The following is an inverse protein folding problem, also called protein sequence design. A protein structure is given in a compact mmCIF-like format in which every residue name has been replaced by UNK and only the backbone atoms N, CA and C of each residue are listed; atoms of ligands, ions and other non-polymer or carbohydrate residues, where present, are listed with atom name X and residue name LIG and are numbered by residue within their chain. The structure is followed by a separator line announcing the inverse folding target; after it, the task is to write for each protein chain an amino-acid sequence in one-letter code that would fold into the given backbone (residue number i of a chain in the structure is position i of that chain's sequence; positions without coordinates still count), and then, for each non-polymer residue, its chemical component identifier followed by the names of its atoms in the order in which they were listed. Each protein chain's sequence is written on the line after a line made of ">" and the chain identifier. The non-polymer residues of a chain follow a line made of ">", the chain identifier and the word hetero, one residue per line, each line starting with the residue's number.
data_IF_717019283860
#
_entry.id   IF_717019283860
#
_cell.length_a   1.000
_cell.length_b   1.000
_cell.length_c   1.000
_cell.angle_alpha   90.00
_cell.angle_beta   90.00
_cell.angle_gamma   90.00
#
_symmetry.space_group_name_H-M   'P 1'
#
loop_
_entity.id
_entity.type
_entity.pdbx_description
1 polymer ?
#
# COMPACT_ATOMS: atom_id res chain seq x y z
N UNK A 1 -27.04 7.34 34.79
CA UNK A 1 -26.00 8.52 34.50
C UNK A 1 -24.75 8.02 34.91
N UNK A 2 -23.72 7.69 34.33
CA UNK A 2 -23.43 7.73 33.09
C UNK A 2 -22.22 6.52 32.48
N UNK A 3 -22.63 6.38 30.93
CA UNK A 3 -21.43 4.65 30.93
C UNK A 3 -20.15 5.44 30.55
N UNK A 4 -18.87 4.88 31.08
CA UNK A 4 -17.43 5.04 30.42
C UNK A 4 -17.22 3.90 29.64
N UNK A 5 -16.47 4.72 28.44
CA UNK A 5 -16.60 3.81 27.15
C UNK A 5 -15.28 2.99 27.37
N UNK A 6 -15.31 1.80 26.84
CA UNK A 6 -14.45 0.86 26.95
C UNK A 6 -13.35 0.67 25.58
N UNK A 7 -12.33 1.45 26.24
CA UNK A 7 -10.89 1.32 25.59
C UNK A 7 -10.74 -0.01 24.89
N UNK A 8 -11.27 -0.11 23.93
CA UNK A 8 -10.90 -1.05 22.67
C UNK A 8 -9.46 -1.62 22.33
N UNK A 9 -9.04 -2.03 23.55
CA UNK A 9 -7.53 -2.74 23.07
C UNK A 9 -7.44 -3.61 21.48
N UNK A 10 -6.50 -2.95 21.13
CA UNK A 10 -5.69 -2.81 19.90
C UNK A 10 -5.00 -4.49 19.74
N UNK A 11 -5.61 -5.23 19.06
CA UNK A 11 -5.08 -6.75 19.25
C UNK A 11 -3.91 -6.37 17.76
N UNK A 12 -2.61 -6.62 18.13
CA UNK A 12 -1.83 -6.64 17.56
C UNK A 12 -1.62 -8.04 16.70
N UNK A 13 -2.16 -8.19 15.38
CA UNK A 13 -2.04 -9.57 14.77
C UNK A 13 -0.53 -9.70 14.01
N UNK A 14 -0.11 -10.11 15.43
CA UNK A 14 1.51 -10.31 14.45
C UNK A 14 1.45 -11.64 13.47
N UNK A 15 1.68 -11.18 12.58
CA UNK A 15 1.62 -12.27 11.11
C UNK A 15 3.18 -12.01 11.00
N UNK A 16 3.79 -12.64 11.50
CA UNK A 16 5.08 -13.34 11.41
C UNK A 16 6.41 -13.26 9.55
N UNK A 17 5.27 -12.77 9.15
CA UNK A 17 5.87 -12.46 7.55
C UNK A 17 6.14 -10.88 7.23
N UNK A 18 6.12 -10.15 8.75
CA UNK A 18 6.11 -9.00 8.05
C UNK A 18 7.55 -8.63 8.84
N UNK A 19 8.16 -9.27 9.19
CA UNK A 19 9.88 -8.77 9.71
C UNK A 19 10.41 -7.29 8.98
N UNK A 20 10.37 -6.52 9.66
CA UNK A 20 10.74 -5.10 8.69
C UNK A 20 9.54 -4.32 8.01
N UNK A 21 8.30 -4.30 8.04
CA UNK A 21 7.33 -3.57 7.95
C UNK A 21 7.24 -2.87 8.47
N UNK A 22 7.16 -0.92 8.27
CA UNK A 22 6.88 -0.05 8.78
C UNK A 22 5.52 0.75 8.32
N UNK A 23 4.65 0.52 8.80
CA UNK A 23 3.32 1.06 9.23
C UNK A 23 3.18 2.70 9.36
N UNK A 24 2.40 3.64 8.64
CA UNK A 24 2.43 5.04 9.47
C UNK A 24 1.53 5.59 8.72
N UNK A 25 0.45 6.35 9.70
CA UNK A 25 -0.67 6.92 9.32
C UNK A 25 0.01 8.57 8.94
N UNK A 26 -0.77 9.26 8.10
CA UNK A 26 -0.18 10.87 7.41
C UNK A 26 -1.34 11.27 6.85
N UNK A 27 -1.52 12.55 6.92
CA UNK A 27 -3.10 13.62 7.11
C UNK A 27 -2.05 13.97 5.06
N UNK A 28 -3.67 13.71 4.40
CA UNK A 28 -3.64 13.64 2.63
C UNK A 28 -4.55 14.74 2.66
N UNK A 29 -4.25 15.82 1.81
CA UNK A 29 -5.08 16.80 1.27
C UNK A 29 -6.73 16.28 0.54
N UNK A 30 -8.18 16.19 1.19
CA UNK A 30 -8.81 15.70 0.70
C UNK A 30 -9.32 15.24 -1.33
N UNK A 31 -8.99 16.35 -1.97
CA UNK A 31 -8.61 15.90 -3.32
C UNK A 31 -8.07 14.72 -4.16
N UNK A 32 -6.59 14.48 -3.05
CA UNK A 32 -6.01 13.28 -3.35
C UNK A 32 -6.35 11.85 -2.52
N UNK A 33 -6.78 12.27 -1.30
CA UNK A 33 -7.15 10.80 -0.44
C UNK A 33 -8.68 10.38 -1.84
N UNK A 34 -9.62 11.71 -2.09
CA UNK A 34 -11.03 11.25 -3.19
C UNK A 34 -10.51 10.67 -4.40
N UNK A 35 -9.47 11.33 -4.93
CA UNK A 35 -8.52 10.48 -6.75
C UNK A 35 -7.81 9.06 -5.79
N UNK A 36 -7.54 9.08 -4.84
CA UNK A 36 -6.95 7.42 -4.53
C UNK A 36 -7.86 6.72 -4.51
N UNK A 37 -8.97 7.15 -3.89
CA UNK A 37 -10.33 6.03 -3.46
C UNK A 37 -10.99 5.91 -4.61
N UNK A 38 -11.16 6.59 -5.38
CA UNK A 38 -12.08 6.49 -6.56
C UNK A 38 -11.32 5.51 -7.97
N UNK A 39 -9.37 5.57 -7.58
CA UNK A 39 -8.74 4.77 -8.50
C UNK A 39 -8.90 3.08 -7.90
N UNK A 40 -8.77 3.31 -7.01
CA UNK A 40 -9.16 2.06 -5.94
C UNK A 40 -10.50 1.34 -6.16
N UNK A 41 -11.74 1.86 -6.50
CA UNK A 41 -12.78 1.54 -6.31
C UNK A 41 -13.01 0.73 -7.95
N UNK A 42 -12.09 1.42 -9.16
CA UNK A 42 -12.23 1.20 -10.55
C UNK A 42 -11.40 0.28 -10.33
N UNK A 43 -10.15 0.40 -9.83
CA UNK A 43 -8.84 -1.22 -10.22
C UNK A 43 -9.72 -2.20 -9.26
N UNK A 44 -10.21 -3.10 -9.31
CA UNK A 44 -10.50 -4.33 -8.30
C UNK A 44 -9.35 -5.18 -7.81
N UNK A 45 -8.19 -5.20 -8.27
CA UNK A 45 -6.82 -5.57 -7.83
C UNK A 45 -5.95 -4.36 -7.09
N UNK A 46 -6.58 -3.33 -7.02
CA UNK A 46 -5.79 -2.12 -6.51
C UNK A 46 -6.25 -1.93 -5.07
N UNK A 47 -5.33 -1.62 -4.10
CA UNK A 47 -5.13 -1.61 -2.50
C UNK A 47 -4.67 -0.06 -2.07
N UNK A 48 -4.76 0.55 -1.20
CA UNK A 48 -4.29 2.06 -0.38
C UNK A 48 -2.60 1.45 -0.44
N UNK A 49 -2.05 0.10 0.14
CA UNK A 49 -0.80 -0.24 0.21
C UNK A 49 -0.30 -0.46 -1.09
N UNK A 50 -0.83 -1.40 -1.94
CA UNK A 50 -0.04 -1.39 -3.08
C UNK A 50 0.17 0.23 -3.91
N UNK A 51 -0.78 0.62 -3.79
CA UNK A 51 -1.12 2.08 -4.77
C UNK A 51 0.35 3.09 -3.71
N UNK A 52 0.26 3.18 -2.90
CA UNK A 52 1.73 4.14 -2.56
C UNK A 52 2.73 3.49 -2.54
N UNK A 53 2.51 1.70 -2.38
CA UNK A 53 4.13 1.26 -2.60
C UNK A 53 4.50 1.87 -4.04
N UNK A 54 3.86 1.27 -4.60
CA UNK A 54 3.87 1.49 -6.24
C UNK A 54 4.50 3.38 -6.81
N UNK A 55 3.56 3.94 -6.21
CA UNK A 55 3.69 5.69 -6.02
C UNK A 55 5.27 5.83 -5.57
N UNK A 56 5.52 5.24 -4.51
CA UNK A 56 6.76 5.76 -3.96
C UNK A 56 7.92 5.08 -4.20
N UNK A 57 7.74 3.74 -5.10
CA UNK A 57 8.71 3.19 -5.95
C UNK A 57 8.96 3.99 -7.27
N UNK A 58 8.09 4.36 -7.45
CA UNK A 58 7.65 4.84 -8.88
C UNK A 58 8.52 6.12 -8.63
N UNK A 59 8.03 7.09 -8.20
CA UNK A 59 8.94 8.23 -7.36
C UNK A 59 10.38 8.42 -7.34
N UNK A 60 10.97 6.82 -6.68
CA UNK A 60 12.17 7.03 -6.52
C UNK A 60 13.25 6.41 -8.12
N UNK A 61 12.22 5.59 -8.70
CA UNK A 61 13.19 5.29 -9.82
C UNK A 61 13.02 6.67 -10.86
N UNK A 62 12.27 7.48 -10.72
CA UNK A 62 12.02 8.69 -11.29
C UNK A 62 12.83 10.22 -10.85
N UNK A 63 13.59 9.71 -10.07
CA UNK A 63 14.33 10.78 -9.02
C UNK A 63 15.67 9.94 -9.09
N UNK A 64 16.08 8.88 -10.07
CA UNK A 64 17.56 8.30 -10.41
C UNK A 64 18.31 7.53 -9.25
N UNK A 65 17.18 7.18 -8.48
CA UNK A 65 17.69 6.37 -7.66
C UNK A 65 17.64 5.25 -8.22
N UNK A 66 19.11 4.67 -8.37
CA UNK A 66 20.14 3.34 -8.95
C UNK A 66 20.02 2.02 -8.05
N UNK A 67 18.79 1.75 -7.81
CA UNK A 67 18.60 0.50 -6.84
C UNK A 67 17.80 -0.79 -7.72
N UNK A 68 18.97 -1.65 -7.97
CA UNK A 68 17.75 -2.76 -8.49
C UNK A 68 16.77 -3.28 -7.80
N UNK A 69 16.40 -3.38 -6.33
CA UNK A 69 15.47 -3.52 -5.33
C UNK A 69 14.32 -3.07 -5.36
N UNK A 70 14.47 -1.45 -5.37
CA UNK A 70 13.35 -0.39 -5.64
C UNK A 70 12.94 -0.73 -7.11
N UNK A 71 13.36 -0.78 -8.37
CA UNK A 71 12.58 -0.85 -9.82
C UNK A 71 11.88 -2.36 -9.44
N UNK A 72 13.09 -3.32 -9.10
CA UNK A 72 11.60 -4.41 -8.89
C UNK A 72 10.72 -4.16 -8.07
N UNK A 73 10.59 -3.21 -7.23
CA UNK A 73 9.51 -3.83 -6.30
C UNK A 73 8.51 -2.40 -6.76
N UNK A 74 9.11 -1.34 -7.88
CA UNK A 74 7.66 -0.63 -8.76
C UNK A 74 7.19 -1.71 -9.56
N UNK A 75 7.91 -2.77 -10.02
CA UNK A 75 7.59 -3.43 -11.42
C UNK A 75 6.50 -4.35 -10.36
N UNK A 76 7.18 -5.11 -9.64
CA UNK A 76 6.06 -5.83 -8.41
C UNK A 76 4.73 -5.58 -8.09
N UNK A 77 4.60 -4.43 -7.94
CA UNK A 77 3.77 -3.43 -7.39
C UNK A 77 2.59 -2.88 -8.60
N UNK A 78 3.22 -2.58 -9.87
CA UNK A 78 2.55 -2.13 -11.12
C UNK A 78 1.72 -3.32 -11.66
N UNK A 79 2.92 -4.45 -11.35
CA UNK A 79 2.23 -5.93 -12.26
C UNK A 79 2.03 -7.15 -11.53
N UNK A 80 0.96 -7.65 -11.84
CA UNK A 80 1.10 -8.97 -10.32
C UNK A 80 2.08 -10.02 -11.63
N UNK A 81 2.19 -10.57 -10.27
CA UNK A 81 3.18 -11.95 -10.77
C UNK A 81 1.74 -12.97 -11.02
N UNK A 82 0.23 -13.05 -10.89
CA UNK A 82 -0.68 -13.38 -11.34
C UNK A 82 -0.67 -13.90 -12.66
N UNK A 83 -0.39 -12.43 -13.10
CA UNK A 83 -0.93 -12.22 -14.69
C UNK A 83 0.24 -13.30 -15.93
N UNK A 84 0.87 -13.82 -15.06
CA UNK A 84 2.01 -15.00 -15.22
C UNK A 84 1.76 -16.39 -15.31
N UNK A 85 0.40 -16.84 -14.67
CA UNK A 85 0.16 -18.10 -14.37
C UNK A 85 -1.06 -18.55 -14.94
N UNK A 86 -1.63 -17.26 -15.27
CA UNK A 86 -3.02 -17.81 -16.13
C UNK A 86 -2.40 -17.75 -17.55
N UNK A 87 -1.85 -18.60 -18.42
CA UNK A 87 -1.49 -18.72 -19.48
C UNK A 87 -0.29 -20.63 -19.57
N UNK A 88 -1.16 -21.19 -19.39
CA UNK A 88 -0.88 -22.83 -19.69
C UNK A 88 -2.83 -23.04 -19.62
#
# INVERSE_FOLDING_TARGET
>A
MVQAQKVQSQEVVEDARLDGVVSFQAELPLPLQEAMAGFIETCPNWDQYRLIKAALAGFLVQNGVDSREITRLYVANMFRSDSLMQGF
#
